data_IF_433419608576
#
_entry.id   IF_433419608576
#
_cell.length_a   1.000
_cell.length_b   1.000
_cell.length_c   1.000
_cell.angle_alpha   90.00
_cell.angle_beta   90.00
_cell.angle_gamma   90.00
#
_symmetry.space_group_name_H-M   'P 1'
#
loop_
_entity.id
_entity.type
_entity.pdbx_description
1 polymer ?
#
# COMPACT_ATOMS: atom_id res chain seq x y z
N UNK A 1 -21.38 3.57 -18.87
CA UNK A 1 -20.32 4.30 -17.89
C UNK A 1 -19.53 3.62 -17.65
N UNK A 2 -18.55 4.63 -17.76
CA UNK A 2 -17.18 3.73 -16.95
C UNK A 2 -16.51 4.71 -15.96
N UNK A 3 -15.76 3.94 -14.78
CA UNK A 3 -15.70 4.79 -13.91
C UNK A 3 -14.28 4.31 -13.66
N UNK A 4 -12.78 5.05 -13.69
CA UNK A 4 -11.55 5.26 -12.88
C UNK A 4 -11.22 5.41 -11.99
N UNK A 5 -10.80 4.35 -11.51
CA UNK A 5 -10.20 4.24 -9.63
C UNK A 5 -8.67 4.39 -10.42
N UNK A 6 -7.90 6.19 -9.46
CA UNK A 6 -6.99 6.14 -8.94
C UNK A 6 -6.14 5.90 -7.76
N UNK A 7 -5.73 5.18 -7.13
CA UNK A 7 -5.51 4.74 -5.72
C UNK A 7 -3.47 4.84 -5.75
N UNK A 8 -3.11 5.02 -4.56
CA UNK A 8 -1.74 4.90 -4.19
C UNK A 8 -1.71 3.13 -3.50
N UNK A 9 -0.46 3.16 -3.58
CA UNK A 9 0.01 1.74 -2.27
C UNK A 9 -0.53 2.13 -1.03
N UNK A 10 -0.91 1.03 0.14
CA UNK A 10 -0.89 1.11 1.35
C UNK A 10 1.12 1.37 1.54
N UNK A 11 0.65 1.55 3.16
CA UNK A 11 1.99 2.36 3.56
C UNK A 11 2.92 1.15 3.71
N UNK A 12 3.99 1.21 3.36
CA UNK A 12 5.18 0.41 3.07
C UNK A 12 6.22 0.51 4.31
N UNK A 13 7.41 -0.36 4.51
CA UNK A 13 8.04 -0.12 5.62
C UNK A 13 9.24 0.18 5.01
N UNK A 14 10.07 0.62 5.94
CA UNK A 14 10.98 1.67 5.74
C UNK A 14 12.24 1.12 6.85
N UNK A 15 12.31 0.11 7.50
CA UNK A 15 13.35 -0.20 8.33
C UNK A 15 14.55 -0.55 7.85
N UNK A 16 14.95 -1.47 6.82
CA UNK A 16 16.07 -1.86 6.08
C UNK A 16 16.50 -0.41 5.03
N UNK A 17 17.37 0.23 5.05
CA UNK A 17 17.68 0.73 4.29
C UNK A 17 18.53 1.12 3.50
N UNK A 18 18.76 -1.11 2.97
CA UNK A 18 19.64 -1.12 1.56
C UNK A 18 18.38 -1.95 0.93
N UNK A 19 17.40 -2.22 1.15
CA UNK A 19 16.52 -2.90 0.40
C UNK A 19 15.48 -1.90 -0.24
N UNK A 20 16.07 -2.65 -1.56
CA UNK A 20 15.27 -2.12 -2.72
C UNK A 20 14.07 -1.82 -2.81
N UNK A 21 13.36 -0.64 -3.50
CA UNK A 21 11.98 0.25 -3.11
C UNK A 21 10.89 -0.90 -3.49
N UNK A 22 11.37 -1.66 -4.67
CA UNK A 22 10.38 -2.40 -5.36
C UNK A 22 10.06 -3.66 -4.23
N UNK A 23 10.80 -3.47 -3.30
CA UNK A 23 10.44 -4.98 -2.58
C UNK A 23 10.42 -5.16 -1.37
N UNK A 24 9.77 -3.51 -1.31
CA UNK A 24 9.57 -3.17 0.19
C UNK A 24 7.92 -3.47 0.76
N UNK A 25 8.06 -4.45 1.54
CA UNK A 25 6.71 -5.25 1.87
C UNK A 25 5.58 -3.72 2.75
N UNK A 26 4.79 -4.04 2.80
CA UNK A 26 3.42 -2.95 3.74
C UNK A 26 4.39 -3.41 5.26
N UNK A 27 4.23 -2.27 5.79
CA UNK A 27 4.41 -2.62 7.31
C UNK A 27 2.95 -2.70 7.75
N UNK A 28 3.40 -2.66 9.29
CA UNK A 28 1.70 -3.23 10.43
C UNK A 28 0.72 -2.08 9.78
N UNK A 29 0.67 -0.64 9.82
CA UNK A 29 0.25 -0.24 9.55
C UNK A 29 -0.50 -0.16 8.07
N UNK A 30 0.45 -0.17 7.21
CA UNK A 30 -0.03 -0.59 5.56
C UNK A 30 -1.04 -1.88 5.37
N UNK A 31 -0.48 -3.19 5.75
CA UNK A 31 -1.20 -4.13 6.54
C UNK A 31 -2.82 -4.08 6.95
N UNK A 32 -2.87 -3.34 7.85
CA UNK A 32 -4.19 -2.40 8.20
C UNK A 32 -5.42 -1.71 7.48
N UNK A 33 -4.84 -0.85 7.21
CA UNK A 33 -5.49 -0.20 6.21
C UNK A 33 -5.50 -0.50 4.53
N UNK A 34 -4.60 -1.63 4.32
CA UNK A 34 -5.34 -2.04 3.02
C UNK A 34 -6.52 -2.16 2.46
N UNK A 35 -6.94 -3.56 3.80
CA UNK A 35 -8.29 -4.00 3.48
C UNK A 35 -9.50 -2.67 3.35
N UNK A 36 -9.27 -1.45 3.98
CA UNK A 36 -10.59 -0.17 4.43
C UNK A 36 -10.45 0.27 3.04
N UNK A 37 -8.79 -0.10 2.81
CA UNK A 37 -9.05 1.10 1.27
C UNK A 37 -9.57 -0.04 -0.20
N UNK A 38 -9.89 -0.73 0.20
CA UNK A 38 -10.26 -2.12 -0.67
C UNK A 38 -11.91 -1.74 -0.56
N UNK A 39 -12.26 -2.10 0.51
CA UNK A 39 -13.55 -2.01 0.69
C UNK A 39 -14.46 -0.37 0.46
N UNK A 40 -13.30 0.56 0.16
CA UNK A 40 -14.16 2.15 -0.34
C UNK A 40 -14.13 2.09 -1.86
N UNK A 41 -13.34 1.15 -2.80
CA UNK A 41 -13.72 1.09 -4.02
C UNK A 41 -14.83 0.14 -4.45
#
# INVERSE_FOLDING_TARGET
MKTLFLIRHAKSRRDDPAMPDKDRPLNDRGKRDAPKMGERL
#
